data_IF_491894746913
#
_entry.id   IF_491894746913
#
_cell.length_a   1.000
_cell.length_b   1.000
_cell.length_c   1.000
_cell.angle_alpha   90.00
_cell.angle_beta   90.00
_cell.angle_gamma   90.00
#
_symmetry.space_group_name_H-M   'P 1'
#
loop_
_entity.id
_entity.type
_entity.pdbx_description
1 polymer ?
#
# COMPACT_ATOMS: atom_id res chain seq x y z
N UNK A 1 17.48 -41.29 -3.35
CA UNK A 1 17.25 -40.32 -3.80
C UNK A 1 16.08 -40.26 -2.81
N UNK A 2 15.91 -39.53 -2.01
CA UNK A 2 14.02 -38.82 -1.36
C UNK A 2 14.18 -37.37 -1.49
N UNK A 3 13.53 -36.56 -2.14
CA UNK A 3 13.35 -35.10 -1.55
C UNK A 3 12.38 -34.92 0.07
N UNK A 4 13.52 -34.45 0.78
CA UNK A 4 13.49 -33.73 1.99
C UNK A 4 12.53 -32.44 1.71
N UNK A 5 11.12 -32.82 2.45
CA UNK A 5 9.83 -32.14 2.24
C UNK A 5 10.47 -30.56 3.42
N UNK A 6 9.95 -29.50 2.33
CA UNK A 6 9.88 -28.33 2.14
C UNK A 6 10.02 -27.69 4.06
N UNK A 7 11.29 -26.92 4.76
CA UNK A 7 11.37 -25.98 5.77
C UNK A 7 10.15 -24.92 5.49
N UNK A 8 9.26 -25.12 5.77
CA UNK A 8 8.07 -24.27 6.10
C UNK A 8 8.68 -23.21 7.72
N UNK A 9 7.89 -22.47 8.05
CA UNK A 9 7.70 -21.74 9.71
C UNK A 9 9.48 -21.05 9.72
N UNK A 10 9.49 -19.77 9.39
CA UNK A 10 9.52 -18.29 10.28
C UNK A 10 9.20 -16.92 9.34
N UNK A 11 8.20 -16.81 8.54
CA UNK A 11 8.02 -15.30 8.26
C UNK A 11 6.55 -15.30 8.34
N UNK A 12 5.55 -16.02 8.86
CA UNK A 12 4.12 -15.99 8.40
C UNK A 12 3.15 -14.81 8.99
N UNK A 13 3.55 -13.95 9.11
CA UNK A 13 2.73 -13.03 9.59
C UNK A 13 2.79 -11.85 8.84
N UNK A 14 4.16 -11.10 8.51
CA UNK A 14 4.40 -10.32 7.26
C UNK A 14 4.29 -10.43 6.25
N UNK A 15 4.68 -11.46 5.51
CA UNK A 15 4.26 -12.02 4.19
C UNK A 15 2.73 -12.36 3.98
N UNK A 16 2.16 -12.79 4.77
CA UNK A 16 0.38 -12.81 4.68
C UNK A 16 0.01 -11.94 4.46
N UNK A 17 -0.06 -10.39 5.42
CA UNK A 17 -0.07 -9.53 5.04
C UNK A 17 -0.10 -8.44 3.71
N UNK A 18 1.17 -8.68 3.36
CA UNK A 18 1.52 -8.46 1.91
C UNK A 18 0.50 -9.21 0.90
N UNK A 19 0.45 -10.58 1.17
CA UNK A 19 -0.07 -11.68 -0.06
C UNK A 19 -2.07 -11.21 0.50
N UNK A 20 -2.62 -11.11 1.45
CA UNK A 20 -3.59 -10.27 1.65
C UNK A 20 -3.97 -9.04 1.30
N UNK A 21 -3.19 -8.29 1.05
CA UNK A 21 -3.29 -6.75 0.61
C UNK A 21 -3.02 -7.03 -1.09
N UNK A 22 -2.32 -8.01 -1.81
CA UNK A 22 -2.21 -7.98 -3.24
C UNK A 22 -3.99 -9.10 -3.50
N UNK A 23 -4.00 -9.75 -2.74
CA UNK A 23 -5.55 -10.48 -3.42
C UNK A 23 -6.51 -9.50 -3.35
N UNK A 24 -6.81 -8.38 -2.33
CA UNK A 24 -7.68 -7.87 -2.02
C UNK A 24 -7.57 -6.65 -2.93
N UNK A 25 -6.11 -5.98 -3.88
CA UNK A 25 -6.57 -5.06 -4.34
C UNK A 25 -6.64 -5.45 -5.99
N UNK A 26 -6.01 -6.96 -5.69
CA UNK A 26 -6.40 -7.46 -7.22
C UNK A 26 -7.75 -7.83 -7.63
N UNK A 27 -8.31 -8.36 -6.64
CA UNK A 27 -9.97 -8.08 -6.37
C UNK A 27 -10.87 -7.62 -6.90
N UNK A 28 -10.38 -5.96 -6.10
CA UNK A 28 -10.92 -5.05 -6.27
C UNK A 28 -10.68 -4.64 -7.72
N UNK A 29 -9.78 -4.48 -8.37
CA UNK A 29 -9.42 -4.19 -9.69
C UNK A 29 -10.22 -4.81 -10.64
N UNK A 30 -10.46 -6.27 -10.55
CA UNK A 30 -11.18 -7.54 -11.21
C UNK A 30 -12.96 -7.21 -11.19
N UNK A 31 -13.15 -6.97 -9.91
CA UNK A 31 -14.49 -6.59 -9.70
C UNK A 31 -15.18 -5.01 -9.92
N UNK A 32 -14.01 -4.25 -9.77
CA UNK A 32 -14.66 -3.12 -10.84
C UNK A 32 -14.60 -3.25 -12.41
N UNK A 33 -13.74 -4.11 -12.98
CA UNK A 33 -13.32 -3.95 -14.44
C UNK A 33 -14.78 -4.96 -14.46
N UNK A 34 -15.25 -5.84 -13.61
CA UNK A 34 -17.02 -6.38 -14.15
C UNK A 34 -18.03 -5.70 -13.84
N UNK A 35 -17.98 -5.00 -12.71
CA UNK A 35 -19.05 -4.30 -12.91
C UNK A 35 -19.37 -2.98 -13.51
N UNK A 36 -18.15 -2.82 -14.32
CA UNK A 36 -18.07 -1.37 -15.31
C UNK A 36 -18.54 -1.89 -16.34
N UNK A 37 -18.34 -3.67 -16.26
CA UNK A 37 -19.08 -4.16 -17.81
C UNK A 37 -20.45 -3.92 -17.96
N UNK A 38 -20.78 -4.74 -16.55
CA UNK A 38 -22.51 -4.84 -16.47
C UNK A 38 -22.37 -3.16 -16.78
N UNK A 39 -22.46 -2.09 -16.01
CA UNK A 39 -22.93 -0.80 -16.37
C UNK A 39 -22.84 -0.35 -17.61
N UNK A 40 -22.20 -1.03 -18.59
CA UNK A 40 -21.86 -0.70 -19.87
C UNK A 40 -22.40 -1.22 -20.88
N UNK A 41 -22.97 -2.49 -20.31
CA UNK A 41 -24.28 -2.72 -20.96
C UNK A 41 -25.46 -2.86 -20.56
N UNK A 42 -25.80 -2.20 -20.04
CA UNK A 42 -27.18 -2.18 -19.21
C UNK A 42 -27.89 -0.58 -19.96
N UNK A 43 -28.96 -0.88 -20.52
CA UNK A 43 -29.71 0.41 -21.11
C UNK A 43 -29.88 1.38 -19.90
N UNK A 44 -30.76 1.00 -18.52
CA UNK A 44 -31.36 1.51 -17.90
C UNK A 44 -30.31 1.82 -16.31
N UNK A 45 -30.88 2.56 -15.92
CA UNK A 45 -29.45 2.99 -13.93
C UNK A 45 -29.92 1.53 -13.52
N UNK A 46 -28.59 1.43 -13.24
CA UNK A 46 -28.92 -0.05 -12.03
C UNK A 46 -29.43 0.50 -10.97
N UNK A 47 -30.01 -0.81 -10.58
CA UNK A 47 -30.62 -1.01 -9.30
C UNK A 47 -30.74 -2.13 -7.98
N UNK A 48 -31.53 -2.19 -7.16
CA UNK A 48 -31.10 -3.28 -6.37
C UNK A 48 -29.54 -4.07 -6.13
N UNK A 49 -29.60 -5.51 -6.17
CA UNK A 49 -28.47 -5.72 -6.30
C UNK A 49 -27.03 -5.35 -6.67
N UNK A 50 -27.27 -4.83 -8.42
CA UNK A 50 -26.15 -4.20 -8.60
C UNK A 50 -25.59 -3.20 -8.17
N UNK A 51 -26.49 -2.15 -7.45
CA UNK A 51 -26.31 -0.89 -6.60
C UNK A 51 -25.41 -1.14 -5.27
N UNK A 52 -25.75 -2.21 -5.17
CA UNK A 52 -25.38 -2.60 -3.17
C UNK A 52 -23.72 -3.20 -3.74
N UNK A 53 -23.74 -4.32 -4.98
CA UNK A 53 -22.28 -4.50 -5.04
C UNK A 53 -21.53 -3.45 -5.43
N UNK A 54 -21.83 -1.95 -6.55
CA UNK A 54 -21.12 -0.80 -7.08
C UNK A 54 -21.10 -0.45 -5.01
N UNK A 55 -21.67 -0.05 -4.42
CA UNK A 55 -21.47 0.96 -3.31
C UNK A 55 -20.64 0.06 -2.23
N UNK A 56 -20.78 -1.45 -2.48
CA UNK A 56 -20.00 -2.35 -1.47
C UNK A 56 -18.28 -2.07 -1.99
N UNK A 57 -18.54 -1.89 -3.02
CA UNK A 57 -17.19 -1.84 -4.21
C UNK A 57 -16.90 -0.46 -3.90
N UNK A 58 -17.35 0.51 -3.88
CA UNK A 58 -16.75 2.22 -3.89
C UNK A 58 -16.07 2.84 -2.53
N UNK A 59 -16.88 1.57 -1.51
CA UNK A 59 -16.50 1.61 0.23
C UNK A 59 -14.96 0.83 0.14
N UNK A 60 -15.29 -0.38 -0.20
CA UNK A 60 -13.39 -0.96 -0.01
C UNK A 60 -12.34 -0.45 -0.76
N UNK A 61 -12.87 0.12 -1.84
CA UNK A 61 -11.81 0.47 -2.60
C UNK A 61 -11.21 2.19 -1.97
N UNK A 62 -12.47 3.27 -1.38
CA UNK A 62 -11.86 3.95 -0.27
C UNK A 62 -11.19 4.08 1.08
N UNK A 63 -11.57 2.26 1.64
CA UNK A 63 -11.03 2.61 2.43
C UNK A 63 -9.29 1.75 2.21
N UNK A 64 -9.01 0.83 1.56
CA UNK A 64 -7.77 0.44 1.08
C UNK A 64 -6.91 1.54 0.47
N UNK A 65 -7.40 2.60 -0.52
CA UNK A 65 -6.64 3.63 -0.55
C UNK A 65 -6.43 4.84 0.54
N UNK A 66 -7.35 4.87 1.89
CA UNK A 66 -6.62 5.33 2.91
C UNK A 66 -5.63 4.96 3.60
N UNK A 67 -5.79 3.26 3.47
CA UNK A 67 -4.33 2.68 4.46
C UNK A 67 -3.12 3.17 3.53
N UNK A 68 -3.28 2.74 2.43
CA UNK A 68 -2.06 2.51 1.74
C UNK A 68 -0.88 4.19 0.92
N UNK A 69 -2.36 4.72 1.13
CA UNK A 69 -1.58 6.24 0.61
C UNK A 69 -1.89 7.71 0.99
N UNK A 70 -2.97 7.32 2.54
CA UNK A 70 -3.74 8.22 3.10
C UNK A 70 -4.39 9.24 2.11
N UNK A 71 -4.90 10.45 3.26
CA UNK A 71 -6.07 10.91 2.16
C UNK A 71 -5.24 12.40 1.29
N UNK A 72 -3.78 12.65 1.81
CA UNK A 72 -3.67 13.57 1.10
C UNK A 72 -2.80 13.37 -0.92
N UNK A 73 -3.12 11.95 -1.08
CA UNK A 73 -2.72 11.72 -1.91
C UNK A 73 -3.45 11.34 -3.68
N UNK A 74 -2.73 11.87 -4.27
CA UNK A 74 -3.12 11.72 -6.08
C UNK A 74 -4.52 10.59 -6.26
N UNK A 75 -3.96 9.15 -5.37
CA UNK A 75 -4.98 8.35 -5.27
C UNK A 75 -6.61 8.64 -4.81
N UNK A 76 -6.22 9.43 -3.42
CA UNK A 76 -7.50 9.65 -2.62
C UNK A 76 -7.98 10.84 -2.83
N UNK A 77 -7.31 11.59 -3.90
CA UNK A 77 -8.02 12.75 -4.73
C UNK A 77 -8.84 12.42 -5.80
N UNK A 78 -8.25 11.78 -6.28
CA UNK A 78 -8.70 11.32 -8.00
C UNK A 78 -9.63 10.41 -7.82
N UNK A 79 -10.17 9.01 -6.12
CA UNK A 79 -11.05 8.76 -6.06
C UNK A 79 -12.66 9.76 -5.61
N UNK A 80 -11.90 10.69 -4.55
CA UNK A 80 -12.59 11.25 -4.05
C UNK A 80 -13.66 12.57 -5.41
N UNK A 81 -12.68 12.98 -6.42
CA UNK A 81 -13.42 13.82 -7.44
C UNK A 81 -14.11 12.87 -8.06
N UNK A 82 -14.04 11.55 -8.40
CA UNK A 82 -14.98 10.90 -9.08
C UNK A 82 -15.87 10.47 -7.97
N UNK A 83 -16.14 10.57 -6.69
CA UNK A 83 -17.20 10.70 -6.25
C UNK A 83 -18.05 11.52 -5.36
N UNK A 84 -17.65 12.41 -5.78
CA UNK A 84 -18.20 13.73 -5.66
C UNK A 84 -19.14 14.24 -7.13
N UNK A 85 -19.05 13.01 -7.91
CA UNK A 85 -20.11 13.81 -9.70
C UNK A 85 -21.07 14.36 -8.92
N UNK A 86 -22.04 14.58 -9.38
CA UNK A 86 -23.39 14.80 -9.21
C UNK A 86 -24.43 12.99 -9.91
N UNK A 87 -25.11 13.20 -8.77
CA UNK A 87 -26.03 11.57 -9.12
C UNK A 87 -24.61 10.52 -9.24
N UNK A 88 -23.54 9.98 -8.58
CA UNK A 88 -23.06 8.95 -8.93
C UNK A 88 -23.17 7.88 -8.90
N UNK A 89 -24.69 7.64 -8.13
CA UNK A 89 -24.45 6.18 -8.28
C UNK A 89 -25.91 6.01 -9.37
N UNK A 90 -26.35 6.75 -10.07
CA UNK A 90 -27.05 6.96 -11.03
C UNK A 90 -26.67 6.13 -12.36
N UNK A 91 -25.70 5.10 -12.09
CA UNK A 91 -25.10 4.22 -13.37
C UNK A 91 -25.74 3.88 -14.44
N UNK A 92 -25.24 4.05 -15.74
CA UNK A 92 -25.78 3.29 -16.97
C UNK A 92 -24.79 3.34 -18.09
N UNK A 93 -25.29 3.32 -19.25
CA UNK A 93 -24.53 3.23 -20.40
C UNK A 93 -23.83 4.44 -20.84
N UNK A 94 -25.02 5.63 -20.66
CA UNK A 94 -24.47 6.34 -20.88
C UNK A 94 -24.00 7.52 -19.73
N UNK A 95 -23.79 7.18 -18.44
CA UNK A 95 -23.08 7.68 -17.91
C UNK A 95 -22.47 6.89 -16.39
N UNK A 96 -21.39 6.46 -16.79
CA UNK A 96 -20.58 5.41 -16.31
C UNK A 96 -19.23 6.13 -15.86
N UNK A 97 -18.92 7.44 -16.82
CA UNK A 97 -17.61 7.47 -16.74
C UNK A 97 -16.67 8.54 -15.43
N UNK A 98 -17.29 8.48 -14.48
CA UNK A 98 -16.61 8.65 -13.27
C UNK A 98 -16.51 7.43 -12.22
N UNK A 99 -17.52 6.64 -12.48
CA UNK A 99 -17.29 5.15 -12.37
C UNK A 99 -15.92 4.11 -13.32
N UNK A 100 -15.58 4.50 -14.54
CA UNK A 100 -14.48 4.66 -15.02
C UNK A 100 -13.37 4.86 -14.87
N UNK A 101 -13.80 6.31 -13.94
CA UNK A 101 -12.23 6.97 -13.35
C UNK A 101 -11.83 6.17 -12.13
N UNK A 102 -12.81 5.60 -11.47
CA UNK A 102 -12.65 5.14 -10.10
C UNK A 102 -11.99 3.82 -10.59
N UNK A 103 -12.21 2.90 -11.19
CA UNK A 103 -12.05 1.68 -11.56
C UNK A 103 -10.19 1.73 -12.45
N UNK A 104 -10.19 3.19 -12.47
CA UNK A 104 -8.63 3.30 -13.02
C UNK A 104 -8.20 4.10 -12.09
N UNK A 105 -8.90 4.07 -10.81
CA UNK A 105 -7.86 4.31 -9.66
C UNK A 105 -7.76 3.08 -9.00
N UNK A 106 -7.99 2.22 -9.37
CA UNK A 106 -7.89 0.56 -8.73
C UNK A 106 -7.15 -0.03 -9.46
N UNK A 107 -7.16 0.10 -10.83
CA UNK A 107 -6.03 -0.61 -12.01
C UNK A 107 -4.34 0.21 -11.60
N UNK A 108 -4.25 1.77 -11.08
CA UNK A 108 -3.48 2.46 -10.61
C UNK A 108 -2.65 1.75 -9.61
N UNK A 109 -3.70 1.49 -8.58
CA UNK A 109 -3.10 1.02 -7.38
C UNK A 109 -2.56 -0.53 -7.02
N UNK A 110 -2.90 -1.64 -8.24
CA UNK A 110 -2.40 -2.83 -8.66
C UNK A 110 -1.54 -2.83 -9.29
N UNK A 111 -0.98 -1.57 -10.10
CA UNK A 111 0.00 -1.29 -10.80
C UNK A 111 1.39 -1.41 -9.66
N UNK A 112 0.62 -0.14 -9.06
CA UNK A 112 1.97 0.36 -8.13
C UNK A 112 2.22 -0.74 -7.32
N UNK A 113 1.44 -1.47 -6.92
CA UNK A 113 1.83 -2.73 -5.71
C UNK A 113 2.60 -4.18 -6.43
N UNK A 114 2.17 -4.97 -7.89
CA UNK A 114 2.88 -5.30 -8.99
C UNK A 114 4.09 -4.81 -8.95
N UNK A 115 4.46 -3.61 -9.11
CA UNK A 115 5.90 -2.95 -9.53
C UNK A 115 6.33 -2.73 -7.99
N UNK A 116 5.90 -2.96 -7.23
CA UNK A 116 6.89 -2.52 -5.69
C UNK A 116 7.39 -1.22 -5.24
N UNK A 117 5.91 -0.20 -6.28
CA UNK A 117 6.19 1.33 -6.08
C UNK A 117 6.35 1.77 -4.56
N UNK A 118 5.00 1.01 -4.07
CA UNK A 118 4.95 1.51 -2.79
C UNK A 118 5.64 1.11 -1.41
N UNK A 119 6.61 0.34 -1.67
CA UNK A 119 7.99 -0.25 -1.15
C UNK A 119 8.57 0.89 -1.18
N UNK A 120 9.09 1.27 -2.89
CA UNK A 120 9.93 2.63 -2.96
C UNK A 120 9.48 3.90 -2.71
N UNK A 121 8.46 3.80 -2.57
CA UNK A 121 7.58 5.45 -2.10
C UNK A 121 8.00 5.74 -0.62
N UNK A 122 7.50 4.44 0.29
CA UNK A 122 7.94 4.87 1.74
C UNK A 122 9.28 4.59 2.28
N UNK A 123 9.96 3.93 1.17
CA UNK A 123 11.50 3.95 1.69
C UNK A 123 12.36 5.36 1.07
N UNK A 124 11.67 6.15 0.35
CA UNK A 124 11.89 7.59 -0.02
C UNK A 124 12.09 8.51 0.66
N UNK A 125 10.20 8.47 1.68
CA UNK A 125 9.74 9.07 2.58
C UNK A 125 10.56 9.13 3.64
N UNK A 126 11.10 7.78 4.15
CA UNK A 126 11.88 7.34 4.93
C UNK A 126 13.39 7.89 5.43
N UNK A 127 13.94 7.93 4.19
CA UNK A 127 15.17 8.60 3.67
C UNK A 127 15.63 10.09 4.40
N UNK A 128 14.11 10.83 3.87
CA UNK A 128 13.87 12.33 3.49
C UNK A 128 13.57 12.90 5.46
N UNK A 129 13.45 11.51 6.53
CA UNK A 129 12.65 11.81 7.78
C UNK A 129 13.92 11.76 8.44
N UNK A 130 14.55 10.83 7.69
CA UNK A 130 16.19 10.15 8.59
C UNK A 130 17.39 11.14 7.72
N UNK A 131 17.54 12.11 7.15
CA UNK A 131 17.92 13.24 6.31
C UNK A 131 17.72 14.31 7.62
N UNK A 132 16.35 14.72 7.42
CA UNK A 132 15.90 15.83 8.96
C UNK A 132 16.74 15.19 10.08
N UNK A 133 16.54 14.14 10.93
CA UNK A 133 17.33 13.75 12.05
C UNK A 133 18.69 13.78 11.48
N UNK A 134 19.60 13.82 10.65
CA UNK A 134 20.85 13.95 10.72
C UNK A 134 21.36 15.09 11.13
N UNK A 135 20.27 16.54 9.79
CA UNK A 135 20.74 17.84 9.88
C UNK A 135 20.53 18.18 11.56
N UNK A 136 19.39 17.40 12.15
CA UNK A 136 19.57 17.95 13.85
C UNK A 136 20.57 17.68 14.59
N UNK A 137 21.04 16.32 14.30
CA UNK A 137 22.80 15.57 14.89
C UNK A 137 23.53 16.48 14.46
N UNK A 138 24.06 17.02 13.24
CA UNK A 138 24.82 17.76 12.93
C UNK A 138 24.59 19.35 13.40
N UNK A 139 23.76 19.95 13.88
CA UNK A 139 23.58 21.20 13.95
C UNK A 139 23.85 21.14 15.63
N UNK A 140 22.92 19.41 16.49
CA UNK A 140 23.81 19.47 18.02
C UNK A 140 24.59 19.45 18.42
N UNK A 141 25.51 18.44 17.24
CA UNK A 141 27.10 18.75 16.93
C UNK A 141 27.91 20.13 17.15
N UNK A 142 27.63 20.50 16.21
CA UNK A 142 28.05 22.32 16.28
C UNK A 142 27.76 22.65 17.47
N UNK A 143 26.33 23.02 18.15
CA UNK A 143 26.37 23.96 19.12
C UNK A 143 27.42 23.35 20.33
N UNK A 144 28.08 22.09 20.31
CA UNK A 144 28.71 21.82 21.26
C UNK A 144 27.92 20.34 22.22
N UNK A 145 27.18 20.12 21.83
CA UNK A 145 26.02 18.87 22.43
C UNK A 145 26.33 17.83 21.87
N UNK A 146 27.44 17.32 22.13
CA UNK A 146 28.09 15.74 21.54
C UNK A 146 27.22 14.96 22.10
N UNK A 147 26.77 14.54 23.06
CA UNK A 147 25.77 13.64 23.64
C UNK A 147 24.81 13.35 22.83
N UNK A 148 23.76 14.37 22.83
CA UNK A 148 23.01 14.63 22.33
C UNK A 148 22.82 14.06 20.37
N UNK A 149 24.01 14.63 19.96
CA UNK A 149 24.56 14.28 18.58
C UNK A 149 24.65 13.28 18.52
N UNK A 150 25.48 12.27 19.39
CA UNK A 150 25.80 10.83 18.95
C UNK A 150 24.80 9.95 19.25
N UNK A 151 23.71 10.31 19.80
CA UNK A 151 22.55 9.58 20.02
C UNK A 151 21.55 9.52 18.83
N UNK A 152 21.49 10.63 18.14
CA UNK A 152 20.67 11.05 17.64
C UNK A 152 21.04 10.30 15.94
N UNK A 153 22.32 10.93 15.71
CA UNK A 153 22.87 10.53 14.18
C UNK A 153 22.96 8.96 14.92
N UNK A 154 23.99 8.21 15.92
CA UNK A 154 23.47 6.90 15.95
C UNK A 154 22.24 6.16 15.54
N UNK A 155 21.27 6.51 16.36
CA UNK A 155 19.82 5.88 16.26
C UNK A 155 19.28 5.95 14.77
N UNK A 156 19.60 7.08 13.99
CA UNK A 156 19.26 7.10 12.42
C UNK A 156 19.82 6.20 11.79
N UNK A 157 21.46 6.21 12.14
CA UNK A 157 22.59 5.22 11.18
C UNK A 157 22.11 3.50 11.67
N UNK A 158 21.97 3.07 12.89
CA UNK A 158 21.27 2.12 13.21
C UNK A 158 20.04 1.63 13.04
N UNK A 159 19.29 2.45 12.94
CA UNK A 159 17.82 2.04 12.20
C UNK A 159 17.80 2.02 10.49
N UNK A 160 18.29 2.79 9.86
CA UNK A 160 18.57 2.49 8.87
C UNK A 160 19.97 1.37 8.16
N UNK A 161 20.40 0.98 8.73
CA UNK A 161 21.30 -0.34 8.42
C UNK A 161 20.38 -1.57 8.79
N UNK A 162 20.08 -1.55 10.07
CA UNK A 162 19.06 -2.54 10.75
C UNK A 162 17.67 -2.66 9.03
N UNK A 163 17.26 -1.71 8.86
CA UNK A 163 16.45 -1.88 7.20
C UNK A 163 16.61 -2.35 5.94
N UNK A 164 18.01 -1.91 5.81
CA UNK A 164 18.69 -2.39 5.00
C UNK A 164 19.02 -3.57 4.95
N UNK A 165 19.81 -4.38 6.13
CA UNK A 165 19.84 -5.35 6.77
C UNK A 165 18.62 -6.87 6.49
N UNK A 166 17.41 -5.92 6.45
CA UNK A 166 16.28 -6.58 6.59
C UNK A 166 15.89 -6.46 4.76
N UNK A 167 15.88 -5.35 3.97
CA UNK A 167 15.92 -5.55 2.89
C UNK A 167 16.29 -6.37 1.91
N UNK A 168 17.68 -6.80 2.35
CA UNK A 168 18.91 -7.55 2.05
C UNK A 168 19.01 -9.26 2.33
N UNK A 169 17.97 -9.31 3.04
CA UNK A 169 18.00 -10.64 3.93
C UNK A 169 18.87 -10.99 4.43
N UNK A 170 19.72 -9.79 4.89
CA UNK A 170 21.13 -10.80 5.62
C UNK A 170 21.36 -10.85 7.31
N UNK A 171 20.22 -10.07 8.02
CA UNK A 171 19.63 -10.44 9.44
C UNK A 171 18.88 -11.57 9.11
N UNK A 172 19.82 -13.00 8.82
CA UNK A 172 18.69 -14.25 9.04
C UNK A 172 19.56 -14.51 10.97
N UNK A 173 18.69 -14.64 12.03
CA UNK A 173 19.47 -15.06 13.05
C UNK A 173 19.81 -16.61 13.05
N UNK A 174 21.27 -16.92 13.17
CA UNK A 174 21.61 -17.83 13.49
C UNK A 174 21.42 -18.17 15.15
N UNK A 175 20.07 -18.75 15.79
CA UNK A 175 19.83 -19.61 16.74
C UNK A 175 19.71 -20.68 16.41
N UNK A 176 20.51 -21.92 16.55
CA UNK A 176 20.35 -23.14 16.99
C UNK A 176 21.77 -23.61 17.07
N UNK A 177 21.93 -23.33 18.56
CA UNK A 177 22.79 -23.92 19.18
C UNK A 177 22.51 -24.31 20.40
N UNK A 178 22.47 -25.26 20.85
CA UNK A 178 22.23 -25.96 22.63
C UNK A 178 20.93 -25.98 23.23
N UNK A 179 20.35 -27.20 22.28
CA UNK A 179 20.12 -28.45 23.20
C UNK A 179 20.25 -29.46 23.21
N UNK A 180 21.36 -29.73 24.13
CA UNK A 180 22.01 -31.51 23.90
C UNK A 180 20.25 -32.38 24.70
#
# INVERSE_FOLDING_TARGET
>A
MTPNPSLGIKDSTMSRLDTKIQTEVSDLADTGASLLRTIQSSGDEIQGEELIEVSTWVTRLGQLIRRLYGEKSQHFESYSSALSTNYFYKLHSNWNAHFSQMVGVARAIKHDLENGLLVQFKALVQADVFADFLEMGEYLLHEGYKDAAAVIIGTVLEDGLRKMAEANRVMQNPVNELTS
#
